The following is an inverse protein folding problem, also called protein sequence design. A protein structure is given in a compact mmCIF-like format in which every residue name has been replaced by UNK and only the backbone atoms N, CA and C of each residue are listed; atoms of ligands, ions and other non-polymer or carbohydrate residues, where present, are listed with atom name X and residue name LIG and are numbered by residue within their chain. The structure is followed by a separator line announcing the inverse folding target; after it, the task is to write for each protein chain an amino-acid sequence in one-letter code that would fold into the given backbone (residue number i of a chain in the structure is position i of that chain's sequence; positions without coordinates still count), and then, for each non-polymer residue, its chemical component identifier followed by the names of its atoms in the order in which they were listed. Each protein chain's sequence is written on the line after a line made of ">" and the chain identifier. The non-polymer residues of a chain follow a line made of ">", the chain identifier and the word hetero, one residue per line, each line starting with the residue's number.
data_IF_853107361146
#
_entry.id   IF_853107361146
#
_cell.length_a   1.000
_cell.length_b   1.000
_cell.length_c   1.000
_cell.angle_alpha   90.00
_cell.angle_beta   90.00
_cell.angle_gamma   90.00
#
_symmetry.space_group_name_H-M   'P 1'
#
loop_
_entity.id
_entity.type
_entity.pdbx_description
1 polymer ?
#
# COMPACT_ATOMS: atom_id res chain seq x y z
N UNK A 1 -7.31 22.83 53.75
CA UNK A 1 -7.70 23.19 52.82
C UNK A 1 -7.48 22.11 51.72
N UNK A 2 -8.09 22.20 50.29
CA UNK A 2 -7.41 21.81 49.53
C UNK A 2 -7.20 20.14 49.31
N UNK A 3 -8.13 19.30 48.99
CA UNK A 3 -8.72 18.65 47.97
C UNK A 3 -7.75 18.53 45.99
N UNK A 4 -8.29 17.84 45.78
CA UNK A 4 -8.10 17.30 44.41
C UNK A 4 -6.58 17.45 43.78
N UNK A 5 -5.95 16.67 43.61
CA UNK A 5 -5.73 16.53 42.05
C UNK A 5 -5.66 15.05 41.65
N UNK A 6 -6.93 14.24 41.70
CA UNK A 6 -7.35 12.47 41.21
C UNK A 6 -7.27 13.15 39.36
N UNK A 7 -7.07 11.89 38.42
CA UNK A 7 -6.93 12.07 37.59
C UNK A 7 -6.70 12.77 36.51
N UNK A 8 -5.55 12.45 35.97
CA UNK A 8 -4.91 12.57 34.46
C UNK A 8 -5.29 10.95 34.16
N UNK A 9 -6.41 11.53 33.88
CA UNK A 9 -7.06 9.91 32.92
C UNK A 9 -7.80 10.64 32.05
N UNK A 10 -7.21 11.57 31.13
CA UNK A 10 -8.33 12.08 29.88
C UNK A 10 -7.71 12.29 28.33
N UNK A 11 -8.60 11.11 28.31
CA UNK A 11 -8.97 11.20 27.03
C UNK A 11 -7.60 11.27 25.53
N UNK A 12 -7.02 10.40 25.29
CA UNK A 12 -6.48 10.35 23.53
C UNK A 12 -6.67 9.59 22.85
N UNK A 13 -8.25 9.30 23.05
CA UNK A 13 -8.77 8.03 22.52
C UNK A 13 -9.60 8.68 21.62
N UNK A 14 -9.98 10.64 21.60
CA UNK A 14 -11.29 10.87 21.38
C UNK A 14 -10.87 11.87 19.48
N UNK A 15 -9.42 11.91 19.17
CA UNK A 15 -8.83 12.53 18.03
C UNK A 15 -8.83 11.63 16.57
N UNK A 16 -8.69 10.82 17.05
CA UNK A 16 -8.81 9.32 15.57
C UNK A 16 -10.02 9.38 14.98
N UNK A 17 -11.53 9.95 15.57
CA UNK A 17 -12.40 9.59 14.80
C UNK A 17 -13.26 10.75 14.06
N UNK A 18 -12.83 11.62 14.59
CA UNK A 18 -13.44 13.16 14.41
C UNK A 18 -12.38 14.10 12.74
N UNK A 19 -11.35 13.43 11.92
CA UNK A 19 -11.03 13.60 11.08
C UNK A 19 -11.46 12.83 10.10
N UNK A 20 -11.97 11.74 10.21
CA UNK A 20 -12.86 10.70 9.31
C UNK A 20 -13.97 11.42 8.44
N UNK A 21 -14.47 12.45 8.58
CA UNK A 21 -15.50 12.73 8.95
C UNK A 21 -15.69 13.94 7.53
N UNK A 22 -14.44 14.66 7.40
CA UNK A 22 -14.63 15.31 6.58
C UNK A 22 -13.63 15.83 5.53
N UNK A 23 -13.59 14.49 4.65
CA UNK A 23 -12.74 14.18 3.49
C UNK A 23 -13.29 13.48 2.33
N UNK A 24 -13.99 12.59 2.53
CA UNK A 24 -14.94 11.77 1.19
C UNK A 24 -15.77 11.88 1.13
N UNK A 25 -16.13 13.05 0.31
CA UNK A 25 -17.23 13.45 -0.87
C UNK A 25 -16.69 13.87 -2.08
N UNK A 26 -15.54 13.99 -2.35
CA UNK A 26 -15.23 14.26 -3.89
C UNK A 26 -13.98 13.87 -3.91
N UNK A 27 -13.28 12.64 -3.32
CA UNK A 27 -11.96 12.30 -4.01
C UNK A 27 -11.60 11.08 -5.23
N UNK A 28 -10.97 11.27 -6.02
CA UNK A 28 -10.73 10.29 -6.76
C UNK A 28 -10.68 8.87 -6.12
N UNK A 29 -11.40 7.94 -7.26
CA UNK A 29 -11.84 6.12 -6.63
C UNK A 29 -10.79 5.78 -6.90
N UNK A 30 -10.46 4.72 -5.96
CA UNK A 30 -10.02 3.57 -6.58
C UNK A 30 -10.18 3.24 -7.71
N UNK A 31 -11.51 2.67 -8.56
CA UNK A 31 -11.60 2.23 -9.69
C UNK A 31 -11.47 3.31 -10.57
N UNK A 32 -11.55 4.38 -10.31
CA UNK A 32 -11.03 5.51 -11.18
C UNK A 32 -9.74 5.68 -11.57
N UNK A 33 -8.85 5.25 -10.58
CA UNK A 33 -7.28 4.97 -10.81
C UNK A 33 -7.05 3.50 -11.95
N UNK A 34 -7.34 2.84 -11.57
CA UNK A 34 -7.49 1.22 -12.34
C UNK A 34 -7.96 1.81 -13.71
N UNK A 35 -8.96 2.29 -13.83
CA UNK A 35 -9.12 2.40 -15.23
C UNK A 35 -8.17 3.24 -16.13
N UNK A 36 -8.00 4.85 -15.57
CA UNK A 36 -6.59 5.30 -15.86
C UNK A 36 -5.36 4.56 -16.22
N UNK A 37 -5.34 3.75 -15.22
CA UNK A 37 -3.94 2.83 -15.25
C UNK A 37 -4.36 1.77 -16.65
N UNK A 38 -5.31 1.33 -16.50
CA UNK A 38 -5.43 0.57 -17.73
C UNK A 38 -5.86 1.25 -19.23
N UNK A 39 -5.85 2.88 -19.24
CA UNK A 39 -5.79 3.64 -20.40
C UNK A 39 -4.25 3.61 -20.85
N UNK A 40 -3.16 4.08 -19.72
CA UNK A 40 -2.43 4.08 -19.86
C UNK A 40 -1.08 2.42 -19.73
N UNK A 41 -1.78 1.77 -20.43
CA UNK A 41 -1.08 0.45 -20.60
C UNK A 41 -0.65 -0.34 -19.11
N UNK A 42 -1.18 -0.50 -18.09
CA UNK A 42 -1.34 -1.05 -17.08
C UNK A 42 -2.61 -1.91 -16.64
N UNK A 43 -2.13 -2.57 -17.60
CA UNK A 43 -3.84 -3.70 -17.51
C UNK A 43 -4.39 -4.22 -15.61
N UNK A 44 -5.09 -3.38 -15.05
CA UNK A 44 -5.51 -3.86 -14.27
C UNK A 44 -6.98 -3.48 -13.70
N UNK A 45 -7.39 -4.52 -12.61
CA UNK A 45 -8.92 -4.13 -11.75
C UNK A 45 -8.84 -4.15 -10.44
N UNK A 46 -9.83 -3.24 -10.32
CA UNK A 46 -10.06 -2.71 -9.13
C UNK A 46 -10.62 -3.82 -7.97
N UNK A 47 -9.81 -4.32 -6.89
CA UNK A 47 -10.32 -5.29 -6.19
C UNK A 47 -10.22 -5.21 -4.50
N UNK A 48 -11.19 -5.14 -3.83
CA UNK A 48 -12.02 -4.52 -2.60
C UNK A 48 -11.32 -5.18 -1.25
N UNK A 49 -10.66 -6.46 -2.17
CA UNK A 49 -9.64 -6.98 -0.70
C UNK A 49 -8.60 -6.57 -1.15
N UNK A 50 -8.29 -6.00 -2.24
CA UNK A 50 -6.78 -5.68 -2.44
C UNK A 50 -6.51 -3.78 -2.19
N UNK A 51 -7.88 -3.20 -2.01
CA UNK A 51 -8.19 -1.94 -1.24
C UNK A 51 -7.53 -2.72 0.11
N UNK A 52 -8.33 -3.19 1.34
CA UNK A 52 -7.63 -3.82 2.13
C UNK A 52 -6.08 -3.75 2.38
N UNK A 53 -5.90 -4.81 1.56
CA UNK A 53 -4.27 -4.54 1.41
C UNK A 53 -3.44 -3.61 1.31
N UNK A 54 -3.46 -2.72 0.44
CA UNK A 54 -3.00 -1.23 0.61
C UNK A 54 -3.25 -0.62 1.75
N UNK A 55 -4.46 -0.64 2.45
CA UNK A 55 -5.03 0.59 3.76
C UNK A 55 -4.24 -0.46 4.93
N UNK A 56 -4.09 -1.51 4.97
CA UNK A 56 -3.14 -2.51 5.77
C UNK A 56 -1.84 -1.92 6.12
N UNK A 57 -1.25 -2.08 4.48
CA UNK A 57 0.24 -2.31 3.95
C UNK A 57 0.52 -0.31 3.85
N UNK A 58 -0.47 0.57 4.14
CA UNK A 58 0.24 2.05 4.40
C UNK A 58 -0.18 2.34 5.88
N UNK A 59 -1.13 1.56 6.64
CA UNK A 59 -1.30 1.18 8.10
C UNK A 59 0.14 1.10 8.56
N UNK A 60 0.65 -0.29 8.22
CA UNK A 60 2.20 -0.57 8.91
C UNK A 60 3.59 0.58 8.70
N UNK A 61 3.47 1.05 6.97
CA UNK A 61 4.38 2.11 6.46
C UNK A 61 4.46 3.28 7.45
N UNK A 62 3.05 3.78 7.94
CA UNK A 62 2.78 4.92 8.90
C UNK A 62 3.25 4.67 9.94
N UNK A 63 3.20 3.09 10.71
CA UNK A 63 3.41 3.21 12.29
C UNK A 63 5.01 2.50 11.86
N UNK A 64 5.56 2.43 11.04
CA UNK A 64 7.27 2.29 11.39
C UNK A 64 7.89 3.61 11.39
N UNK A 65 7.00 4.51 10.57
CA UNK A 65 7.91 6.17 10.49
C UNK A 65 7.22 6.64 11.88
N UNK A 66 6.56 6.13 12.26
CA UNK A 66 6.06 6.79 13.87
C UNK A 66 7.41 5.83 15.07
N UNK A 67 7.53 4.66 14.82
CA UNK A 67 8.74 4.07 15.59
C UNK A 67 10.06 4.38 15.47
N UNK A 68 10.07 5.29 14.17
CA UNK A 68 11.53 5.47 14.05
C UNK A 68 11.87 6.93 14.65
N UNK A 69 12.88 6.75 15.72
CA UNK A 69 13.19 7.21 16.90
C UNK A 69 13.93 8.34 15.73
N UNK A 70 14.61 7.83 15.05
CA UNK A 70 15.53 8.83 14.04
C UNK A 70 15.25 9.53 13.05
N UNK A 71 13.91 9.54 12.82
CA UNK A 71 13.33 10.39 11.72
C UNK A 71 13.83 10.18 10.49
N UNK A 72 14.38 9.20 9.95
CA UNK A 72 14.98 8.76 8.92
C UNK A 72 14.53 8.11 7.74
N UNK A 73 12.83 7.34 8.30
CA UNK A 73 11.92 7.22 7.46
C UNK A 73 10.89 8.14 7.71
N UNK A 74 10.02 8.08 5.93
CA UNK A 74 9.23 8.95 5.71
C UNK A 74 8.54 8.86 4.60
N UNK A 75 7.04 8.92 4.79
CA UNK A 75 6.28 8.96 3.32
C UNK A 75 7.09 8.83 1.99
N UNK A 76 8.19 10.14 1.68
CA UNK A 76 8.81 10.27 0.46
C UNK A 76 9.73 9.05 0.22
N UNK A 77 10.37 8.48 1.01
CA UNK A 77 11.20 7.69 1.24
C UNK A 77 11.17 6.49 1.20
N UNK A 78 9.73 5.77 2.06
CA UNK A 78 9.89 4.33 2.58
C UNK A 78 9.54 3.42 1.60
N UNK A 79 9.08 3.68 -0.02
CA UNK A 79 8.52 3.44 -1.46
C UNK A 79 9.21 3.77 -2.02
N UNK A 80 10.16 3.56 -2.51
CA UNK A 80 10.66 4.29 -3.63
C UNK A 80 11.91 2.78 -3.86
N UNK A 81 12.41 2.89 -5.52
CA UNK A 81 12.71 2.08 -6.78
C UNK A 81 14.17 1.35 -6.04
N UNK A 82 14.76 2.65 -5.96
CA UNK A 82 15.97 2.12 -5.36
C UNK A 82 16.52 2.49 -3.93
N UNK A 83 15.88 3.12 -3.64
CA UNK A 83 16.66 3.79 -1.96
C UNK A 83 15.05 3.53 -0.64
N UNK A 84 14.47 3.23 -1.40
CA UNK A 84 12.99 2.60 -0.45
C UNK A 84 14.11 1.98 1.00
N UNK A 85 13.20 2.71 1.92
CA UNK A 85 13.81 1.95 3.30
C UNK A 85 13.10 1.14 3.84
N UNK A 86 11.58 1.00 3.28
CA UNK A 86 10.30 0.06 3.83
C UNK A 86 10.14 -0.98 2.89
N UNK A 87 9.78 -0.39 1.31
CA UNK A 87 10.17 -1.15 0.06
C UNK A 87 10.67 -0.67 -0.98
N UNK A 88 11.91 -1.42 -1.29
CA UNK A 88 12.49 -1.16 -2.86
C UNK A 88 12.26 -2.26 -3.91
N UNK A 89 12.64 -1.99 -4.91
CA UNK A 89 12.77 -3.40 -6.19
C UNK A 89 13.28 -4.42 -5.59
N UNK A 90 12.53 -5.49 -5.81
CA UNK A 90 12.64 -7.02 -5.14
C UNK A 90 12.91 -7.29 -3.50
N UNK A 91 12.72 -5.73 -2.90
CA UNK A 91 12.86 -5.99 -1.38
C UNK A 91 11.66 -5.17 -0.75
N UNK A 92 11.61 -6.14 0.13
CA UNK A 92 10.86 -5.64 1.56
C UNK A 92 11.20 -5.73 2.59
N UNK A 93 11.43 -4.48 3.48
CA UNK A 93 12.54 -4.87 4.47
C UNK A 93 11.91 -5.40 5.71
N UNK A 94 12.56 -6.64 6.54
CA UNK A 94 12.77 -7.04 7.59
C UNK A 94 12.75 -6.49 8.76
N UNK A 95 12.49 -5.15 9.16
CA UNK A 95 12.90 -3.90 10.05
C UNK A 95 12.17 -4.51 11.52
N UNK A 96 13.36 -5.21 12.10
CA UNK A 96 13.05 -5.82 14.01
C UNK A 96 11.75 -5.07 14.60
N UNK A 97 10.64 -5.99 15.12
CA UNK A 97 9.72 -5.38 15.71
C UNK A 97 8.28 -5.52 15.26
N UNK A 98 8.38 -4.32 14.08
CA UNK A 98 8.00 -4.30 12.96
C UNK A 98 8.03 -4.92 11.49
N UNK A 99 8.87 -5.57 12.00
CA UNK A 99 9.63 -6.85 10.52
C UNK A 99 8.73 -7.30 9.68
N UNK A 100 7.76 -7.74 10.08
CA UNK A 100 7.18 -8.43 9.02
C UNK A 100 5.38 -7.26 8.86
N UNK A 101 5.48 -6.53 9.43
CA UNK A 101 4.32 -5.61 9.42
C UNK A 101 4.03 -5.06 7.81
N UNK A 102 5.14 -5.05 6.82
CA UNK A 102 4.59 -4.29 5.80
C UNK A 102 4.33 -5.90 4.52
N UNK A 103 5.07 -6.54 5.15
CA UNK A 103 5.03 -8.38 4.65
C UNK A 103 3.77 -8.61 5.16
N UNK A 104 3.40 -8.96 5.74
CA UNK A 104 1.93 -9.63 6.33
C UNK A 104 1.16 -8.70 6.01
N UNK A 105 1.17 -7.11 5.42
CA UNK A 105 0.23 -6.41 5.24
C UNK A 105 0.30 -6.77 3.70
N UNK A 106 0.90 -7.08 2.88
CA UNK A 106 1.21 -7.39 1.62
C UNK A 106 0.99 -8.87 1.21
N UNK A 107 0.39 -9.79 2.62
CA UNK A 107 0.61 -11.09 2.19
C UNK A 107 1.37 -11.87 1.60
N UNK A 108 2.91 -11.53 1.73
CA UNK A 108 3.95 -12.08 1.33
C UNK A 108 5.05 -12.47 2.35
N UNK A 109 4.69 -12.90 3.75
CA UNK A 109 5.23 -13.22 4.88
C UNK A 109 4.71 -14.74 4.40
N UNK A 110 6.24 -15.43 4.25
CA UNK A 110 6.14 -16.67 3.73
C UNK A 110 5.65 -17.82 5.28
N UNK A 111 6.12 -17.66 6.21
CA UNK A 111 5.59 -17.71 7.87
C UNK A 111 4.16 -17.72 8.08
N UNK A 112 3.46 -16.79 7.91
CA UNK A 112 2.27 -16.41 8.50
C UNK A 112 1.45 -17.47 7.85
N UNK A 113 0.04 -16.97 8.30
CA UNK A 113 -1.21 -17.73 8.07
C UNK A 113 -2.12 -16.89 7.12
N UNK A 114 -3.33 -17.31 6.61
CA UNK A 114 -4.67 -16.94 6.03
C UNK A 114 -3.87 -15.74 5.06
N UNK A 115 -4.52 -14.52 5.54
CA UNK A 115 -4.51 -13.34 4.44
C UNK A 115 -2.43 -12.69 5.00
N UNK A 116 -1.61 -13.44 5.83
CA UNK A 116 -0.80 -12.93 5.67
C UNK A 116 0.43 -13.62 4.44
N UNK A 117 -0.16 -14.31 3.99
CA UNK A 117 0.91 -15.18 2.98
C UNK A 117 -0.30 -15.57 1.51
N UNK A 118 -1.30 -14.61 1.72
CA UNK A 118 -2.28 -14.87 0.88
C UNK A 118 -1.60 -14.57 -0.96
N UNK A 119 -0.60 -14.05 -1.12
CA UNK A 119 0.18 -13.49 -2.02
C UNK A 119 1.50 -14.12 -2.69
N UNK A 120 2.15 -15.20 -1.55
CA UNK A 120 3.34 -15.13 -1.24
C UNK A 120 3.71 -16.57 -3.38
N UNK A 121 5.01 -16.03 -3.99
CA UNK A 121 4.64 -16.57 -5.09
C UNK A 121 4.15 -15.48 -6.05
N UNK A 122 3.02 -14.59 -5.72
CA UNK A 122 2.78 -13.96 -6.57
C UNK A 122 3.73 -12.70 -7.70
N UNK A 123 3.59 -11.72 -8.06
CA UNK A 123 4.45 -10.14 -8.34
C UNK A 123 3.50 -9.23 -7.80
N UNK A 124 4.00 -8.41 -6.98
CA UNK A 124 3.61 -7.48 -6.74
C UNK A 124 4.02 -6.03 -7.06
N UNK A 125 3.73 -5.13 -7.44
CA UNK A 125 3.99 -3.81 -8.17
C UNK A 125 3.36 -3.16 -6.94
N UNK A 126 3.75 -1.70 -6.57
CA UNK A 126 3.66 -0.56 -5.46
C UNK A 126 4.48 0.65 -5.78
N UNK A 127 3.48 1.60 -5.43
CA UNK A 127 3.37 3.14 -5.90
C UNK A 127 3.44 4.09 -4.56
N UNK A 128 4.15 4.70 -3.73
CA UNK A 128 3.50 5.46 -2.49
C UNK A 128 4.06 6.75 -3.39
N UNK A 129 2.89 7.64 -3.51
CA UNK A 129 3.30 8.90 -4.24
C UNK A 129 2.26 10.19 -3.73
N UNK A 130 3.15 11.22 -3.74
CA UNK A 130 2.50 12.47 -3.62
C UNK A 130 1.52 13.06 -4.20
N UNK A 131 0.23 12.96 -4.33
CA UNK A 131 -1.27 13.20 -5.36
C UNK A 131 -1.77 14.90 -4.77
N UNK A 132 -1.17 15.54 -3.72
CA UNK A 132 -1.77 16.91 -3.04
C UNK A 132 -2.43 17.89 -4.46
N UNK A 133 -1.46 17.82 -5.50
CA UNK A 133 -2.05 18.81 -6.69
C UNK A 133 -3.16 17.76 -7.40
N UNK A 134 -3.41 16.60 -7.18
CA UNK A 134 -3.93 15.52 -8.41
C UNK A 134 -5.19 15.22 -7.54
N UNK A 135 -4.95 15.31 -6.62
CA UNK A 135 -6.92 14.98 -5.50
C UNK A 135 -7.98 14.86 -6.18
N UNK A 136 -8.00 15.39 -7.19
CA UNK A 136 -9.78 14.95 -8.21
C UNK A 136 -9.39 14.78 -9.27
N UNK A 137 -8.32 14.69 -10.08
CA UNK A 137 -7.86 14.19 -11.38
C UNK A 137 -7.22 12.30 -11.42
N UNK A 138 -8.16 11.73 -11.47
CA UNK A 138 -7.73 10.30 -11.34
C UNK A 138 -6.85 10.41 -12.69
N UNK A 139 -6.82 10.75 -13.52
CA UNK A 139 -5.55 10.14 -14.61
C UNK A 139 -4.70 10.87 -14.59
N UNK A 140 -3.94 12.45 -13.48
CA UNK A 140 -3.06 12.89 -13.58
C UNK A 140 -2.51 12.29 -12.18
N UNK A 141 -3.59 11.45 -11.16
CA UNK A 141 -3.04 10.21 -10.45
C UNK A 141 -2.39 9.12 -11.01
N UNK A 142 -3.15 8.63 -11.55
CA UNK A 142 -2.93 7.24 -12.36
C UNK A 142 -1.33 7.64 -13.09
N UNK A 143 -1.11 8.64 -13.78
CA UNK A 143 -0.01 9.54 -14.38
C UNK A 143 1.20 9.02 -13.85
N UNK A 144 1.16 9.65 -12.56
CA UNK A 144 2.23 9.78 -11.24
C UNK A 144 2.34 8.51 -10.29
N UNK A 145 1.36 7.51 -10.49
CA UNK A 145 1.44 6.29 -10.02
C UNK A 145 2.35 5.78 -10.73
N UNK A 146 1.77 5.46 -12.25
CA UNK A 146 2.37 5.22 -13.21
C UNK A 146 3.99 4.91 -13.32
N UNK A 147 4.59 6.62 -13.48
CA UNK A 147 5.78 6.43 -13.59
C UNK A 147 6.40 6.10 -12.39
N UNK A 148 5.84 6.18 -11.21
CA UNK A 148 6.73 5.60 -9.98
C UNK A 148 6.52 3.97 -9.18
N UNK A 149 5.77 3.50 -10.40
CA UNK A 149 5.39 2.07 -9.88
C UNK A 149 6.92 1.10 -10.65
N UNK A 150 7.06 0.26 -9.44
CA UNK A 150 8.00 -0.76 -9.89
C UNK A 150 7.95 -2.56 -8.93
N UNK A 151 8.53 -3.27 -9.25
CA UNK A 151 8.40 -4.55 -8.65
C UNK A 151 8.93 -4.51 -7.39
N UNK A 152 7.92 -4.56 -6.41
CA UNK A 152 8.45 -4.95 -5.16
C UNK A 152 8.90 -6.31 -4.71
N UNK A 153 8.07 -7.39 -5.39
CA UNK A 153 8.32 -8.61 -5.28
C UNK A 153 8.39 -8.98 -6.65
N UNK A 154 9.02 -10.03 -7.35
CA UNK A 154 8.76 -10.87 -8.37
C UNK A 154 7.91 -12.26 -8.31
N UNK A 155 7.59 -12.41 -9.61
CA UNK A 155 6.70 -13.82 -9.36
C UNK A 155 7.27 -15.04 -9.40
N UNK A 156 7.36 -15.74 -8.72
CA UNK A 156 8.05 -17.13 -8.45
C UNK A 156 7.18 -18.50 -9.59
N UNK A 157 8.04 -17.99 -10.51
CA UNK A 157 7.38 -19.10 -12.06
C UNK A 157 8.48 -20.19 -12.18
N UNK A 158 8.44 -21.25 -11.56
CA UNK A 158 9.26 -22.52 -11.67
C UNK A 158 9.27 -23.46 -13.05
N UNK A 159 8.11 -23.26 -13.62
CA UNK A 159 7.94 -23.96 -15.10
C UNK A 159 7.27 -23.68 -15.84
N UNK A 160 7.38 -23.85 -17.27
CA UNK A 160 6.96 -23.10 -18.47
C UNK A 160 5.35 -23.44 -18.57
N UNK A 161 4.80 -23.97 -17.97
CA UNK A 161 3.12 -24.06 -17.94
C UNK A 161 2.69 -22.91 -16.74
N UNK A 162 3.36 -22.34 -16.10
CA UNK A 162 2.45 -21.20 -15.39
C UNK A 162 2.97 -19.88 -15.93
N UNK A 163 2.70 -18.98 -16.07
CA UNK A 163 2.66 -17.37 -16.40
C UNK A 163 1.92 -16.15 -15.40
N UNK A 164 2.93 -15.25 -15.45
CA UNK A 164 2.52 -13.91 -14.73
C UNK A 164 0.81 -13.62 -14.94
N UNK A 165 -0.32 -13.38 -15.00
CA UNK A 165 -1.81 -13.34 -14.88
C UNK A 165 -1.45 -11.89 -15.59
N UNK A 166 -2.35 -11.81 -16.58
CA UNK A 166 -2.26 -10.39 -17.48
C UNK A 166 -2.74 -9.33 -16.86
N UNK A 167 -3.55 -9.20 -16.46
CA UNK A 167 -4.53 -8.53 -15.51
C UNK A 167 -4.10 -8.80 -13.98
N UNK A 168 -3.68 -7.05 -13.32
CA UNK A 168 -3.43 -7.24 -11.88
C UNK A 168 -5.14 -6.61 -11.09
N UNK A 169 -4.78 -7.43 -9.55
CA UNK A 169 -5.53 -6.73 -8.81
C UNK A 169 -5.23 -5.82 -8.37
N UNK A 170 -5.74 -4.44 -8.35
CA UNK A 170 -5.52 -3.10 -7.68
C UNK A 170 -6.21 -2.98 -6.50
N UNK A 171 -5.24 -2.37 -5.84
CA UNK A 171 -5.67 -1.37 -4.54
C UNK A 171 -5.59 -0.38 -4.52
N UNK A 172 -6.16 1.05 -3.86
CA UNK A 172 -5.51 2.03 -3.51
C UNK A 172 -5.71 2.36 -1.68
N UNK A 173 -4.84 3.07 -1.21
CA UNK A 173 -4.96 3.68 0.26
C UNK A 173 -4.58 4.60 0.50
N UNK A 174 -5.20 6.05 0.96
CA UNK A 174 -4.44 7.41 1.40
C UNK A 174 -4.22 7.64 2.31
N UNK A 175 -3.24 8.40 2.68
CA UNK A 175 -3.43 8.99 4.36
C UNK A 175 -4.39 9.74 4.37
N UNK A 176 -4.47 9.87 5.89
CA UNK A 176 -5.65 10.74 6.39
C UNK A 176 -5.65 12.39 6.01
N UNK A 177 -4.53 12.89 5.57
CA UNK A 177 -4.64 14.12 5.75
C UNK A 177 -4.65 14.52 3.14
N UNK A 178 -4.81 12.85 2.72
CA UNK A 178 -5.30 12.95 1.68
C UNK A 178 -4.23 13.13 0.54
N UNK A 179 -2.88 13.10 1.26
CA UNK A 179 -1.77 14.17 -0.03
C UNK A 179 -0.75 12.66 -0.02
N UNK A 180 -0.66 11.85 -0.02
CA UNK A 180 -0.31 10.13 -0.45
C UNK A 180 -1.16 9.50 -1.18
N UNK A 181 -0.94 8.76 -1.82
CA UNK A 181 -1.76 7.29 -1.83
C UNK A 181 -0.90 6.27 -2.45
N UNK A 182 -1.11 5.56 -1.95
CA UNK A 182 -0.22 4.01 -1.58
C UNK A 182 -1.37 3.17 -2.78
N UNK A 183 -0.77 2.35 -3.99
CA UNK A 183 -1.29 1.68 -4.81
C UNK A 183 -0.44 0.59 -4.51
N UNK A 184 -1.15 -0.50 -4.93
CA UNK A 184 -0.86 -1.88 -4.47
C UNK A 184 -1.24 -2.97 -5.89
N UNK A 185 -0.43 -3.52 -6.48
CA UNK A 185 -1.14 -4.32 -7.83
C UNK A 185 -0.24 -5.49 -7.80
N UNK A 186 -1.06 -6.54 -7.04
CA UNK A 186 -1.17 -8.05 -7.21
C UNK A 186 -1.49 -8.89 -8.55
N UNK A 187 -0.36 -9.49 -9.40
CA UNK A 187 -0.81 -10.55 -10.54
C UNK A 187 -0.44 -11.83 -9.92
N UNK A 188 -1.47 -12.42 -10.10
CA UNK A 188 -1.52 -14.00 -9.95
C UNK A 188 -0.41 -14.81 -10.66
N UNK A 189 -0.34 -16.15 -10.48
CA UNK A 189 1.02 -17.27 -10.73
C UNK A 189 -0.63 -17.82 -11.77
N UNK A 190 -0.30 -17.92 -13.39
CA UNK A 190 -1.75 -18.99 -13.81
C UNK A 190 -1.17 -19.92 -14.41
N UNK A 191 -1.67 -21.35 -14.77
CA UNK A 191 -1.39 -21.75 -15.85
C UNK A 191 -1.34 -21.08 -17.40
N UNK A 192 -0.11 -21.34 -18.06
CA UNK A 192 -0.11 -20.70 -19.88
C UNK A 192 -1.10 -21.77 -20.41
N UNK A 193 -1.88 -20.58 -20.68
CA UNK A 193 -3.05 -20.93 -22.13
C UNK A 193 -2.27 -21.35 -23.21
N UNK A 194 -2.15 -22.31 -23.04
CA UNK A 194 -2.01 -23.19 -24.63
C UNK A 194 -3.10 -23.17 -25.59
N UNK A 195 -3.44 -22.12 -25.93
CA UNK A 195 -4.71 -22.08 -27.47
C UNK A 195 -3.58 -22.30 -28.48
#
# INVERSE_FOLDING_TARGET
>A
MKMAKKFLAVALAGVLALSVLTGCANGVKSKDIADALTKMGVKVEQDKDMDKTAENTLKAIETIIAADSANKITLDNAVEKVTGKVISQEHIDGNTDAANAVQKALGVFTTGEGAEKANVGKQIRVALVKTENATKNANLQAGIVNGALFEAQAATVNDMNHEVAETGKLGTAKTSDGKYILVVIVNDVVETSNT
#
